data_IF_968870267830
#
_entry.id   IF_968870267830
#
_cell.length_a   1.000
_cell.length_b   1.000
_cell.length_c   1.000
_cell.angle_alpha   90.00
_cell.angle_beta   90.00
_cell.angle_gamma   90.00
#
_symmetry.space_group_name_H-M   'P 1'
#
loop_
_entity.id
_entity.type
_entity.pdbx_description
1 polymer ?
#
# COMPACT_ATOMS: atom_id res chain seq x y z
N UNK A 1 20.42 2.63 11.90
CA UNK A 1 20.69 1.89 12.99
C UNK A 1 20.11 1.01 13.77
N UNK A 2 19.14 1.87 14.13
CA UNK A 2 17.92 0.77 14.94
C UNK A 2 17.25 -0.36 14.06
N UNK A 3 16.71 -0.29 12.94
CA UNK A 3 16.24 -1.13 12.21
C UNK A 3 16.87 -2.45 11.97
N UNK A 4 18.21 -2.14 11.37
CA UNK A 4 19.15 -3.22 11.05
C UNK A 4 19.55 -4.10 12.14
N UNK A 5 19.79 -3.46 13.44
CA UNK A 5 20.23 -4.46 14.57
C UNK A 5 18.73 -4.92 14.99
N UNK A 6 17.64 -4.48 14.86
CA UNK A 6 16.73 -5.18 15.29
C UNK A 6 16.50 -6.50 13.67
N UNK A 7 16.48 -6.35 12.54
CA UNK A 7 16.77 -7.16 11.86
C UNK A 7 17.45 -8.40 11.76
N UNK A 8 18.96 -7.92 12.51
CA UNK A 8 20.12 -8.65 12.28
C UNK A 8 19.22 -10.25 13.82
N UNK A 9 18.70 -9.20 14.84
CA UNK A 9 18.55 -9.75 15.89
C UNK A 9 17.25 -11.12 15.54
N UNK A 10 16.18 -10.72 14.59
CA UNK A 10 15.05 -11.54 14.20
C UNK A 10 15.40 -12.72 13.55
N UNK A 11 16.67 -11.85 12.56
CA UNK A 11 17.20 -12.91 11.59
C UNK A 11 18.42 -14.21 12.18
N UNK A 12 18.69 -14.19 13.52
CA UNK A 12 19.22 -15.18 14.39
C UNK A 12 18.45 -15.88 15.16
N UNK A 13 17.19 -15.05 15.27
CA UNK A 13 16.30 -16.08 16.51
C UNK A 13 15.37 -17.05 15.75
N UNK A 14 14.78 -16.63 14.63
CA UNK A 14 14.10 -17.55 13.91
C UNK A 14 15.10 -18.33 12.69
N UNK A 15 15.15 -19.34 12.74
CA UNK A 15 16.37 -20.12 11.22
C UNK A 15 14.78 -20.61 9.72
N UNK A 16 15.29 -20.86 9.20
CA UNK A 16 14.70 -20.86 7.61
C UNK A 16 13.24 -21.26 8.17
N UNK A 17 13.11 -22.41 9.14
CA UNK A 17 12.00 -22.87 9.79
C UNK A 17 11.65 -23.08 10.51
N UNK A 18 10.80 -22.81 11.56
CA UNK A 18 10.77 -22.45 12.71
C UNK A 18 8.71 -22.85 13.15
N UNK A 19 8.79 -23.85 14.35
CA UNK A 19 7.08 -24.26 14.52
C UNK A 19 7.43 -23.72 15.81
N UNK A 20 6.08 -23.05 16.20
CA UNK A 20 6.46 -22.02 17.10
C UNK A 20 4.11 -22.07 17.83
N UNK A 21 3.48 -23.03 18.65
CA UNK A 21 2.43 -22.72 19.13
C UNK A 21 2.33 -21.36 19.78
N UNK A 22 1.49 -20.21 18.69
CA UNK A 22 1.24 -18.97 19.50
C UNK A 22 -0.88 -18.38 19.76
N UNK A 23 -0.83 -18.29 20.47
CA UNK A 23 -2.51 -17.16 20.90
C UNK A 23 -2.48 -16.68 19.56
N UNK A 24 -3.84 -16.47 18.98
CA UNK A 24 -4.35 -15.46 18.08
C UNK A 24 -3.69 -14.14 17.86
N UNK A 25 -3.93 -13.56 19.15
CA UNK A 25 -3.64 -12.13 18.98
C UNK A 25 -2.33 -11.84 18.86
N UNK A 26 -1.38 -12.88 19.65
CA UNK A 26 -0.22 -12.90 19.24
C UNK A 26 0.94 -12.71 18.04
N UNK A 27 -0.40 -13.99 16.72
CA UNK A 27 0.38 -14.06 15.51
C UNK A 27 -0.38 -12.93 14.74
N UNK A 28 -1.42 -12.24 14.93
CA UNK A 28 -2.36 -11.19 14.05
C UNK A 28 -1.77 -9.97 14.27
N UNK A 29 -1.56 -9.69 15.92
CA UNK A 29 -1.28 -8.84 16.18
C UNK A 29 0.42 -8.50 16.67
N UNK A 30 1.57 -9.01 16.46
CA UNK A 30 2.65 -8.75 16.65
C UNK A 30 2.97 -7.36 17.09
N UNK A 31 2.74 -6.15 16.31
CA UNK A 31 2.54 -5.13 16.43
C UNK A 31 2.52 -4.46 17.76
N UNK A 32 1.31 -4.93 18.32
CA UNK A 32 0.65 -4.25 19.22
C UNK A 32 1.46 -4.36 20.76
N UNK A 33 2.53 -5.26 20.45
CA UNK A 33 3.46 -5.49 21.79
C UNK A 33 4.59 -4.43 21.60
N UNK A 34 4.38 -3.62 20.71
CA UNK A 34 5.40 -2.61 20.97
C UNK A 34 4.95 -1.32 20.77
N UNK A 35 5.41 -0.44 22.43
CA UNK A 35 4.46 0.45 22.41
C UNK A 35 5.06 1.71 22.40
N UNK A 36 4.14 2.54 21.34
CA UNK A 36 4.37 3.69 21.13
C UNK A 36 5.26 3.61 19.72
N UNK A 37 5.00 2.48 18.82
CA UNK A 37 5.52 2.83 17.79
C UNK A 37 4.92 3.75 16.71
N UNK A 38 3.85 4.22 17.10
CA UNK A 38 3.60 5.44 16.60
C UNK A 38 4.56 6.98 16.43
N UNK A 39 5.17 7.05 17.59
CA UNK A 39 6.21 7.95 18.15
C UNK A 39 7.18 8.41 16.84
N UNK A 40 7.51 6.83 16.26
CA UNK A 40 8.70 6.77 15.58
C UNK A 40 8.47 7.55 13.68
N UNK A 41 6.92 8.12 13.84
CA UNK A 41 7.27 8.81 12.46
C UNK A 41 6.78 10.36 13.08
N UNK A 42 7.19 10.38 14.10
CA UNK A 42 7.15 12.31 14.32
C UNK A 42 5.77 13.19 14.52
N UNK A 43 5.80 14.24 14.62
CA UNK A 43 4.54 15.09 14.53
C UNK A 43 3.76 15.02 13.30
N UNK A 44 5.02 15.26 12.58
CA UNK A 44 3.57 15.13 11.47
C UNK A 44 3.08 14.14 10.51
N UNK A 45 3.07 13.13 11.36
CA UNK A 45 2.60 11.67 11.43
C UNK A 45 3.12 10.66 10.16
N UNK A 46 2.29 10.18 9.35
CA UNK A 46 2.98 9.07 8.67
C UNK A 46 2.08 8.96 7.51
N UNK A 47 2.48 8.53 6.37
CA UNK A 47 1.32 7.88 5.70
C UNK A 47 1.88 6.34 5.10
N UNK A 48 0.33 5.80 5.29
CA UNK A 48 0.44 4.16 4.33
C UNK A 48 0.56 4.64 2.94
N UNK A 49 1.46 3.58 2.36
CA UNK A 49 1.48 3.28 0.91
C UNK A 49 1.06 1.74 0.77
N UNK A 50 0.14 1.47 -0.63
CA UNK A 50 -0.08 -0.09 -0.40
C UNK A 50 -0.55 0.11 -1.50
N UNK A 51 0.32 -1.19 -1.83
CA UNK A 51 0.20 -1.24 -3.67
C UNK A 51 -0.16 -3.27 -4.38
N UNK A 52 -0.46 -3.72 -4.98
CA UNK A 52 -0.59 -4.72 -5.67
C UNK A 52 -0.09 -5.12 -7.06
N UNK A 53 1.68 -5.35 -7.14
CA UNK A 53 1.79 -5.63 -8.49
C UNK A 53 1.30 -6.98 -9.20
N UNK A 54 0.91 -7.63 -10.29
CA UNK A 54 0.49 -8.14 -10.68
C UNK A 54 1.37 -9.59 -11.04
N UNK A 55 1.15 -10.44 -10.99
CA UNK A 55 2.47 -11.75 -11.06
C UNK A 55 2.79 -11.92 -12.60
N UNK A 56 2.35 -11.42 -13.27
CA UNK A 56 2.63 -11.52 -15.01
C UNK A 56 3.99 -9.94 -15.03
N UNK A 57 3.61 -9.18 -14.39
CA UNK A 57 4.64 -8.25 -14.10
C UNK A 57 5.77 -8.72 -13.46
N UNK A 58 6.37 -10.35 -13.20
CA UNK A 58 7.48 -10.83 -12.39
C UNK A 58 7.83 -9.64 -11.14
N UNK A 59 8.96 -10.01 -10.64
CA UNK A 59 9.60 -9.10 -9.41
C UNK A 59 10.11 -8.08 -10.11
N UNK A 60 10.21 -7.62 -11.09
CA UNK A 60 11.28 -6.36 -11.51
C UNK A 60 11.00 -4.70 -10.99
N UNK A 61 9.59 -4.70 -11.23
CA UNK A 61 8.64 -4.02 -10.76
C UNK A 61 9.00 -3.38 -8.85
N UNK A 62 8.77 -4.50 -8.82
CA UNK A 62 8.97 -5.09 -6.66
C UNK A 62 10.17 -4.49 -6.82
N UNK A 63 11.37 -4.84 -7.31
CA UNK A 63 12.78 -4.47 -7.17
C UNK A 63 12.87 -2.91 -7.05
N UNK A 64 12.53 -2.44 -8.85
CA UNK A 64 12.57 -1.27 -9.19
C UNK A 64 11.61 -0.32 -7.72
N UNK A 65 11.03 -0.59 -7.19
CA UNK A 65 10.00 -0.08 -5.79
C UNK A 65 11.63 0.06 -4.89
N UNK A 66 12.07 -1.01 -4.16
CA UNK A 66 12.82 -1.06 -3.22
C UNK A 66 13.89 -0.09 -3.28
N UNK A 67 14.12 -0.24 -5.20
CA UNK A 67 15.48 0.60 -5.85
C UNK A 67 15.65 2.09 -4.98
N UNK A 68 13.97 2.45 -5.43
CA UNK A 68 13.74 4.24 -5.52
C UNK A 68 13.79 4.42 -3.83
N UNK A 69 12.94 3.78 -2.94
CA UNK A 69 13.16 3.65 -1.43
C UNK A 69 15.25 3.56 -0.95
N UNK A 70 15.75 2.88 -1.46
CA UNK A 70 17.14 3.03 -1.07
C UNK A 70 17.35 3.76 -1.72
N UNK A 71 17.27 4.50 -3.15
CA UNK A 71 17.96 5.59 -3.55
C UNK A 71 17.54 7.37 -2.56
N UNK A 72 16.55 7.02 -1.91
CA UNK A 72 15.85 8.25 -1.57
C UNK A 72 16.37 8.17 0.19
N UNK A 73 17.02 7.06 0.65
CA UNK A 73 17.27 7.17 2.01
C UNK A 73 16.09 6.91 2.83
N UNK A 74 14.66 6.99 2.08
CA UNK A 74 13.24 7.02 3.13
C UNK A 74 13.55 5.56 3.23
N UNK A 75 13.52 5.42 4.63
CA UNK A 75 13.38 4.18 5.41
C UNK A 75 11.43 3.74 5.52
N UNK A 76 10.67 2.83 4.87
CA UNK A 76 9.60 2.49 5.32
C UNK A 76 10.23 1.72 6.71
N UNK A 77 9.59 2.31 7.89
CA UNK A 77 9.37 2.38 9.57
C UNK A 77 8.69 0.97 9.64
N UNK A 78 7.40 0.39 9.01
CA UNK A 78 6.61 -0.97 8.81
C UNK A 78 6.78 -1.48 7.28
N UNK A 79 6.94 -2.66 6.90
CA UNK A 79 6.80 -2.75 5.40
C UNK A 79 6.53 -4.07 5.74
N UNK A 80 5.18 -4.58 4.92
CA UNK A 80 4.56 -5.54 4.85
C UNK A 80 4.64 -6.05 4.03
N UNK A 81 4.92 -7.43 3.05
CA UNK A 81 4.59 -7.90 1.82
C UNK A 81 4.20 -9.29 2.06
N UNK A 82 2.88 -9.91 0.95
CA UNK A 82 2.11 -10.64 1.06
C UNK A 82 2.03 -11.24 -0.40
N UNK A 83 1.97 -12.57 -0.74
CA UNK A 83 1.47 -13.10 -1.95
C UNK A 83 -0.04 -13.11 -1.85
N UNK A 84 -0.80 -12.18 -2.66
CA UNK A 84 -2.54 -12.72 -2.66
C UNK A 84 -2.13 -13.76 -3.91
N UNK A 85 -3.59 -14.96 -3.69
CA UNK A 85 -3.63 -15.76 -4.47
C UNK A 85 -4.85 -15.18 -5.36
N UNK A 86 -5.16 -15.93 -6.66
CA UNK A 86 -6.22 -15.54 -7.51
C UNK A 86 -7.42 -15.48 -6.92
N UNK A 87 -8.27 -14.45 -6.20
CA UNK A 87 -9.67 -14.62 -5.37
C UNK A 87 -10.44 -14.02 -6.50
N UNK A 88 -11.42 -15.03 -6.45
CA UNK A 88 -12.84 -14.32 -7.70
C UNK A 88 -12.96 -12.69 -6.91
N UNK A 89 -13.13 -12.27 -8.46
CA UNK A 89 -13.56 -10.89 -8.18
C UNK A 89 -15.10 -10.44 -7.61
N UNK A 90 -14.60 -9.70 -5.94
CA UNK A 90 -16.15 -9.84 -5.45
C UNK A 90 -16.43 -8.53 -5.76
N UNK A 91 -16.01 -7.58 -6.47
CA UNK A 91 -17.04 -6.59 -6.76
C UNK A 91 -16.24 -5.41 -8.03
N UNK A 92 -16.93 -4.67 -8.35
CA UNK A 92 -16.36 -3.79 -9.28
C UNK A 92 -14.89 -2.85 -9.36
N UNK A 93 -14.66 -2.66 -7.91
CA UNK A 93 -14.28 -1.93 -7.56
C UNK A 93 -12.72 -3.01 -6.67
N UNK A 94 -12.76 -3.88 -6.12
CA UNK A 94 -12.39 -5.10 -5.45
C UNK A 94 -10.42 -4.32 -5.72
N UNK A 95 -9.71 -4.38 -4.64
CA UNK A 95 -8.52 -4.12 -4.84
C UNK A 95 -7.89 -5.50 -4.59
N UNK A 96 -8.12 -6.48 -4.35
CA UNK A 96 -6.92 -7.79 -4.43
C UNK A 96 -6.82 -8.47 -6.29
N UNK A 97 -5.89 -8.34 -6.29
CA UNK A 97 -5.65 -9.19 -7.76
C UNK A 97 -3.92 -10.27 -7.18
N UNK A 98 -4.39 -11.18 -7.89
CA UNK A 98 -3.17 -11.93 -7.95
C UNK A 98 -1.98 -11.32 -8.08
N UNK A 99 -0.91 -11.70 -7.32
CA UNK A 99 0.64 -11.58 -7.28
C UNK A 99 0.90 -10.78 -5.55
N UNK A 100 1.87 -9.69 -6.05
CA UNK A 100 2.93 -9.42 -4.57
C UNK A 100 2.24 -7.95 -4.40
N UNK A 101 1.79 -8.04 -3.00
CA UNK A 101 0.99 -6.86 -2.23
C UNK A 101 2.18 -6.03 -0.98
N UNK A 102 2.72 -4.70 -1.25
CA UNK A 102 3.25 -3.90 -0.83
C UNK A 102 2.38 -3.53 0.06
N UNK A 103 2.70 -2.84 1.53
CA UNK A 103 2.44 -2.01 2.70
C UNK A 103 3.45 -1.46 3.21
N UNK A 104 3.27 -0.15 3.30
CA UNK A 104 4.80 0.41 3.83
C UNK A 104 4.61 1.90 4.27
N UNK A 105 4.56 1.82 5.11
CA UNK A 105 4.62 3.17 6.12
C UNK A 105 5.74 4.07 6.42
N UNK A 106 5.31 5.20 5.88
CA UNK A 106 6.26 6.66 5.49
C UNK A 106 6.45 7.73 6.65
N UNK A 107 7.65 8.28 7.24
CA UNK A 107 7.14 9.56 7.95
C UNK A 107 6.79 10.36 6.93
N UNK A 108 5.94 11.37 7.69
CA UNK A 108 5.47 12.83 6.81
C UNK A 108 7.12 13.63 6.61
N UNK A 109 7.76 13.77 5.88
CA UNK A 109 8.88 14.39 5.25
C UNK A 109 8.28 15.30 4.15
N UNK A 110 7.14 15.79 4.03
CA UNK A 110 6.46 17.13 3.31
C UNK A 110 6.61 16.36 1.78
N UNK A 111 7.14 17.34 1.21
CA UNK A 111 7.17 17.23 -0.41
C UNK A 111 8.33 16.42 -1.07
N UNK A 112 9.42 16.09 -0.65
CA UNK A 112 10.33 14.91 -0.49
C UNK A 112 9.64 13.38 -0.41
N UNK A 113 8.42 13.69 0.45
CA UNK A 113 7.69 12.15 0.39
C UNK A 113 6.66 12.38 -1.12
N UNK A 114 5.75 13.28 -0.97
CA UNK A 114 5.23 13.12 -2.03
C UNK A 114 5.51 12.80 -3.67
N UNK A 115 6.63 13.37 -3.89
CA UNK A 115 7.70 13.36 -4.91
C UNK A 115 7.96 11.48 -5.14
N UNK A 116 8.48 11.16 -3.76
CA UNK A 116 8.73 10.21 -3.92
C UNK A 116 7.60 8.79 -4.69
N UNK A 117 6.51 9.14 -3.37
CA UNK A 117 5.30 8.19 -3.63
C UNK A 117 4.87 8.64 -5.38
N UNK A 118 4.36 9.71 -5.83
CA UNK A 118 4.66 9.54 -7.20
C UNK A 118 5.38 9.04 -8.24
N UNK A 119 6.59 9.13 -7.74
CA UNK A 119 7.62 7.92 -8.98
C UNK A 119 7.25 6.44 -8.11
N UNK A 120 6.79 5.98 -6.95
CA UNK A 120 6.62 4.84 -7.14
C UNK A 120 5.15 4.04 -7.66
N UNK A 121 4.10 5.21 -7.28
CA UNK A 121 2.83 4.83 -8.50
C UNK A 121 2.85 4.82 -9.72
N UNK A 122 4.42 5.29 -10.64
CA UNK A 122 4.51 5.52 -11.73
C UNK A 122 4.70 3.98 -12.12
N UNK A 123 5.68 3.30 -11.12
CA UNK A 123 6.24 1.76 -11.26
C UNK A 123 5.29 0.91 -11.67
N UNK A 124 3.68 1.43 -10.24
CA UNK A 124 2.30 0.53 -10.21
C UNK A 124 1.95 0.66 -11.36
N UNK A 125 1.96 1.67 -11.98
CA UNK A 125 1.16 1.78 -13.35
C UNK A 125 1.54 0.91 -14.42
N UNK A 126 3.15 1.54 -14.34
CA UNK A 126 3.93 0.37 -15.83
C UNK A 126 3.56 -1.30 -15.26
N UNK A 127 3.49 -1.54 -14.27
CA UNK A 127 3.32 -2.66 -13.89
C UNK A 127 1.68 -3.30 -14.49
N UNK A 128 0.90 -2.80 -14.52
CA UNK A 128 -0.58 -2.65 -14.73
C UNK A 128 -0.64 -3.24 -13.40
N UNK A 129 -0.43 -2.56 -12.21
CA UNK A 129 -0.66 -3.04 -10.30
C UNK A 129 -1.63 -1.92 -10.22
N UNK A 130 -2.44 -1.73 -9.00
CA UNK A 130 -3.37 -1.24 -8.19
C UNK A 130 -2.63 -0.45 -6.95
N UNK A 131 -3.35 0.74 -6.76
CA UNK A 131 -2.75 1.34 -5.13
C UNK A 131 -4.69 0.92 -4.64
N UNK A 132 -4.45 0.80 -3.63
CA UNK A 132 -5.34 0.72 -2.34
C UNK A 132 -6.18 1.88 -1.86
N UNK A 133 -7.27 2.07 -2.64
CA UNK A 133 -7.98 3.08 -1.81
C UNK A 133 -8.19 3.59 -0.65
N UNK A 134 -8.05 2.29 0.29
CA UNK A 134 -8.28 2.38 1.68
C UNK A 134 -7.29 3.22 2.48
N UNK A 135 -5.98 3.04 1.92
CA UNK A 135 -4.60 3.42 2.61
C UNK A 135 -4.28 4.48 1.41
N UNK A 136 -5.23 5.26 0.68
CA UNK A 136 -4.67 6.27 0.37
C UNK A 136 -4.84 7.69 0.93
N UNK A 137 -4.28 8.48 0.51
CA UNK A 137 -4.45 9.92 0.76
C UNK A 137 -4.43 11.28 -0.15
N UNK A 138 -3.79 10.71 -1.38
CA UNK A 138 -3.24 11.57 -2.38
C UNK A 138 -3.14 10.75 -4.12
N UNK A 139 -3.99 9.94 -4.71
CA UNK A 139 -4.42 9.10 -5.56
C UNK A 139 -4.96 10.31 -6.36
N UNK A 140 -4.47 9.63 -7.69
CA UNK A 140 -5.25 11.09 -8.54
C UNK A 140 -6.31 10.15 -9.08
N UNK A 141 -6.93 10.69 -10.17
CA UNK A 141 -8.14 9.96 -11.04
C UNK A 141 -7.57 9.39 -11.90
N UNK A 142 -6.35 9.13 -12.42
CA UNK A 142 -5.52 8.69 -13.55
C UNK A 142 -5.38 7.42 -12.74
N UNK A 143 -4.95 7.82 -11.80
CA UNK A 143 -4.16 6.45 -10.69
C UNK A 143 -5.76 5.27 -10.42
N UNK A 144 -6.68 5.95 -10.11
CA UNK A 144 -7.66 5.32 -9.69
C UNK A 144 -8.05 4.66 -10.98
N UNK A 145 -8.36 5.37 -12.24
CA UNK A 145 -9.01 5.01 -13.15
C UNK A 145 -7.81 3.46 -13.61
N UNK A 146 -6.93 3.55 -13.93
CA UNK A 146 -5.97 2.33 -14.36
C UNK A 146 -5.84 1.43 -13.07
N UNK A 147 -6.23 1.87 -11.99
CA UNK A 147 -6.31 0.62 -10.84
C UNK A 147 -7.52 -0.06 -11.10
N UNK A 148 -8.61 0.11 -11.30
CA UNK A 148 -9.92 0.07 -11.28
C UNK A 148 -10.44 -0.10 -12.50
N UNK A 149 -10.20 -1.02 -13.64
CA UNK A 149 -10.69 -0.76 -14.78
C UNK A 149 -12.55 -0.77 -15.32
N UNK A 150 -13.17 -1.54 -14.22
CA UNK A 150 -14.34 -1.82 -13.99
C UNK A 150 -15.29 -0.19 -13.70
N UNK A 151 -14.17 1.12 -13.41
CA UNK A 151 -15.13 2.07 -12.56
C UNK A 151 -15.98 2.69 -13.71
N UNK A 152 -16.22 2.86 -14.56
CA UNK A 152 -17.60 3.55 -15.70
C UNK A 152 -18.62 2.63 -15.28
N UNK A 153 -18.22 1.49 -15.03
CA UNK A 153 -19.19 0.28 -14.81
C UNK A 153 -20.40 0.49 -13.45
N UNK A 154 -19.56 1.11 -12.74
CA UNK A 154 -19.51 1.37 -11.45
C UNK A 154 -20.61 2.40 -11.09
N UNK A 155 -20.16 3.80 -11.90
CA UNK A 155 -21.04 4.44 -12.13
C UNK A 155 -22.75 4.74 -11.77
N UNK A 156 -23.17 3.86 -12.43
CA UNK A 156 -24.70 3.77 -12.33
C UNK A 156 -25.01 3.45 -10.89
N UNK A 157 -24.13 2.78 -10.43
CA UNK A 157 -25.09 2.52 -8.85
C UNK A 157 -24.34 3.66 -7.60
N UNK A 158 -23.83 4.54 -8.05
CA UNK A 158 -23.52 6.09 -7.56
C UNK A 158 -24.99 6.62 -6.83
N UNK A 159 -25.64 6.70 -5.79
CA UNK A 159 -26.47 8.16 -5.18
C UNK A 159 -25.99 9.32 -5.25
N UNK A 160 -26.18 10.07 -6.26
CA UNK A 160 -25.40 11.38 -6.64
C UNK A 160 -25.43 12.52 -4.92
N UNK A 161 -26.33 12.02 -3.71
CA UNK A 161 -26.46 12.49 -3.25
C UNK A 161 -24.96 12.00 -1.84
N UNK A 162 -24.64 10.89 -2.29
CA UNK A 162 -23.61 10.65 -1.55
C UNK A 162 -22.29 11.00 -1.89
N UNK A 163 -21.83 11.57 -1.40
CA UNK A 163 -20.02 11.99 -2.07
C UNK A 163 -19.09 11.79 -0.86
N UNK A 164 -17.98 11.89 -1.21
CA UNK A 164 -16.98 11.76 -0.41
C UNK A 164 -15.32 12.84 -1.17
N UNK A 165 -15.01 13.43 0.13
CA UNK A 165 -13.47 13.92 -0.90
C UNK A 165 -12.63 13.03 -1.54
N UNK A 166 -12.84 11.86 -1.45
CA UNK A 166 -11.99 10.53 -2.04
C UNK A 166 -12.71 10.47 -3.83
N UNK A 167 -14.05 10.32 -3.56
CA UNK A 167 -14.77 10.15 -5.14
C UNK A 167 -14.51 11.57 -5.87
N UNK A 168 -14.78 12.74 -5.10
CA UNK A 168 -14.77 13.89 -5.62
C UNK A 168 -13.45 13.52 -6.24
N UNK A 169 -12.30 13.95 -5.51
CA UNK A 169 -10.48 13.78 -6.00
C UNK A 169 -11.04 12.47 -7.43
N UNK A 170 -11.63 11.33 -7.42
CA UNK A 170 -11.49 10.32 -8.37
C UNK A 170 -12.35 10.13 -9.56
N UNK A 171 -13.60 10.60 -9.17
CA UNK A 171 -14.68 10.10 -9.99
C UNK A 171 -15.45 11.57 -10.64
N UNK A 172 -15.04 12.96 -9.55
CA UNK A 172 -15.77 14.22 -10.53
C UNK A 172 -15.66 14.20 -11.39
N UNK A 173 -15.11 14.32 -12.30
CA UNK A 173 -15.17 14.36 -13.64
C UNK A 173 -16.13 13.68 -14.33
N UNK A 174 -16.48 12.69 -13.86
CA UNK A 174 -17.80 11.70 -14.71
C UNK A 174 -18.99 12.09 -13.66
N UNK A 175 -18.93 12.63 -12.22
CA UNK A 175 -20.74 12.95 -11.84
C UNK A 175 -20.44 13.84 -11.58
N UNK A 176 -21.68 14.57 -11.60
CA UNK A 176 -22.24 15.78 -10.51
C UNK A 176 -22.94 14.93 -9.84
N UNK A 177 -21.81 15.91 -8.64
CA UNK A 177 -22.72 15.48 -6.97
C UNK A 177 -24.08 16.76 -7.07
N UNK A 178 -24.81 16.37 -6.13
CA UNK A 178 -26.24 17.68 -5.31
C UNK A 178 -25.64 18.08 -4.54
#
# INVERSE_FOLDING_TARGET
ALVRAYNQLHAKKYGDVCTETQTLDEFFYPLDKIENWNRLYGRRGFLQWQCVIPEAAGLEPVKAIFGQLQQQGIGAYLAVAKMFGDPPVTGLLSFPQAGITLALDFPNTGEALFRMLQRLDQIVLEAEGRLYPAKDARMSAAMFRASFPNWERFLPFIDPKISSSFSRRVLAPAIQYH
#
